data_IF_841875454554
#
_entry.id   IF_841875454554
#
_cell.length_a   1.000
_cell.length_b   1.000
_cell.length_c   1.000
_cell.angle_alpha   90.00
_cell.angle_beta   90.00
_cell.angle_gamma   90.00
#
_symmetry.space_group_name_H-M   'P 1'
#
loop_
_entity.id
_entity.type
_entity.pdbx_description
1 polymer ?
#
# COMPACT_ATOMS: atom_id res chain seq x y z
N UNK A 1 31.51 50.18 22.66
CA UNK A 1 31.42 49.49 21.50
C UNK A 1 31.26 48.31 22.23
N UNK A 2 29.39 47.67 22.24
CA UNK A 2 28.19 47.53 21.18
C UNK A 2 28.35 47.01 19.79
N UNK A 3 27.80 46.07 20.12
CA UNK A 3 27.06 45.35 18.79
C UNK A 3 28.16 44.82 18.07
N UNK A 4 27.92 43.35 17.76
CA UNK A 4 26.38 42.80 17.51
C UNK A 4 26.39 40.97 17.50
N UNK A 5 25.62 40.35 18.18
CA UNK A 5 24.97 38.83 18.20
C UNK A 5 24.46 38.95 16.81
N UNK A 6 24.72 38.25 15.69
CA UNK A 6 23.93 37.78 14.23
C UNK A 6 23.28 36.65 14.38
N UNK A 7 22.31 36.34 14.38
CA UNK A 7 21.23 35.20 14.44
C UNK A 7 21.97 33.67 14.54
N UNK A 8 21.39 33.14 15.77
CA UNK A 8 19.88 33.20 15.52
C UNK A 8 19.38 32.34 14.66
N UNK A 9 18.72 31.11 14.12
CA UNK A 9 17.32 30.42 13.66
C UNK A 9 18.41 29.87 12.14
N UNK A 10 18.97 29.18 12.57
CA UNK A 10 19.15 27.63 11.51
C UNK A 10 18.18 26.61 11.86
N UNK A 11 17.13 27.02 11.52
CA UNK A 11 15.75 26.14 11.15
C UNK A 11 16.28 24.70 11.62
N UNK A 12 15.83 23.80 12.79
CA UNK A 12 15.62 22.42 12.65
C UNK A 12 15.16 21.82 11.30
N UNK A 13 15.79 21.30 10.66
CA UNK A 13 15.71 20.28 9.64
C UNK A 13 13.95 19.64 10.20
N UNK A 14 12.92 20.26 10.08
CA UNK A 14 11.90 19.59 9.95
C UNK A 14 11.71 18.21 8.94
N UNK A 15 12.77 17.22 9.54
CA UNK A 15 12.18 15.66 8.69
C UNK A 15 10.70 15.94 8.97
N UNK A 16 10.36 15.95 7.62
CA UNK A 16 8.70 16.15 7.72
C UNK A 16 8.84 14.36 7.54
N UNK A 17 8.53 13.40 8.48
CA UNK A 17 7.94 11.88 8.45
C UNK A 17 6.99 11.95 7.86
N UNK A 18 7.17 11.39 6.60
CA UNK A 18 6.42 11.24 5.91
C UNK A 18 5.50 9.87 6.71
N UNK A 19 4.67 9.88 7.20
CA UNK A 19 3.68 9.48 7.80
C UNK A 19 3.08 8.22 6.62
N UNK A 20 3.78 6.91 6.45
CA UNK A 20 3.45 6.25 5.52
C UNK A 20 1.66 5.99 6.09
N UNK A 21 0.84 6.16 4.12
CA UNK A 21 -0.32 6.29 4.79
C UNK A 21 -0.71 4.46 4.95
N UNK A 22 -1.56 4.48 6.18
CA UNK A 22 -1.78 2.85 6.46
C UNK A 22 -3.20 2.34 5.33
N UNK A 23 -2.68 1.18 4.85
CA UNK A 23 -4.10 0.86 3.82
C UNK A 23 -4.87 -0.01 4.96
N UNK A 24 -5.83 0.29 3.93
CA UNK A 24 -7.25 -0.74 4.86
C UNK A 24 -7.35 -1.55 3.32
N UNK A 25 -8.38 -2.82 4.35
CA UNK A 25 -9.25 -3.92 3.42
C UNK A 25 -10.11 -2.99 2.22
N UNK A 26 -10.28 -3.65 1.25
CA UNK A 26 -11.08 -2.77 0.21
C UNK A 26 -13.03 -2.83 0.61
N UNK A 27 -13.08 -3.49 1.47
CA UNK A 27 -14.54 -3.67 2.16
C UNK A 27 -14.94 -2.50 3.15
N UNK A 28 -14.86 -1.39 3.06
CA UNK A 28 -15.20 -0.45 3.94
C UNK A 28 -15.92 0.73 3.35
N UNK A 29 -16.70 1.53 4.04
CA UNK A 29 -17.11 2.32 3.01
C UNK A 29 -16.94 3.96 4.55
N UNK A 30 -17.58 3.80 5.36
CA UNK A 30 -17.65 4.59 6.86
C UNK A 30 -16.64 4.27 7.35
N UNK A 31 -15.23 5.20 7.57
CA UNK A 31 -13.84 5.47 8.48
C UNK A 31 -14.64 5.72 10.09
N UNK A 32 -15.85 6.30 10.08
CA UNK A 32 -16.31 6.30 12.09
C UNK A 32 -16.51 5.26 12.25
N UNK A 33 -17.61 4.20 11.73
CA UNK A 33 -18.01 2.85 12.02
C UNK A 33 -16.78 1.75 11.96
N UNK A 34 -15.83 1.86 10.97
CA UNK A 34 -14.85 0.94 10.55
C UNK A 34 -13.78 1.35 12.12
N UNK A 35 -13.28 2.77 12.52
CA UNK A 35 -12.77 2.61 14.11
C UNK A 35 -13.18 2.72 15.04
N UNK A 36 -14.88 2.35 15.03
CA UNK A 36 -15.47 2.44 16.36
C UNK A 36 -15.68 0.97 16.30
N UNK A 37 -16.13 0.07 15.52
CA UNK A 37 -16.48 -1.33 15.25
C UNK A 37 -15.20 -2.44 15.63
N UNK A 38 -14.23 -2.06 14.21
CA UNK A 38 -13.28 -3.10 14.58
C UNK A 38 -12.66 -3.08 15.27
N UNK A 39 -12.59 -2.18 16.64
CA UNK A 39 -11.92 -2.63 18.05
C UNK A 39 -12.76 -3.48 19.06
N UNK A 40 -13.38 -3.51 18.22
CA UNK A 40 -14.13 -4.73 19.55
C UNK A 40 -14.27 -5.68 18.53
N UNK A 41 -13.34 -6.08 18.00
CA UNK A 41 -13.15 -7.45 17.01
C UNK A 41 -11.75 -8.14 17.40
N UNK A 42 -11.95 -9.26 17.22
CA UNK A 42 -10.71 -10.41 17.30
C UNK A 42 -9.76 -10.11 16.13
N UNK A 43 -10.46 -9.50 14.80
CA UNK A 43 -9.58 -9.46 14.24
C UNK A 43 -9.88 -10.92 13.47
N UNK A 44 -11.05 -11.21 13.21
CA UNK A 44 -11.46 -12.68 12.11
C UNK A 44 -10.74 -12.21 10.50
N UNK A 45 -11.01 -11.36 10.03
CA UNK A 45 -10.45 -10.81 8.98
C UNK A 45 -9.31 -11.53 8.66
N UNK A 46 -8.21 -10.68 9.65
CA UNK A 46 -6.68 -11.26 9.59
C UNK A 46 -6.62 -12.47 9.51
N UNK A 47 -6.99 -13.49 10.42
CA UNK A 47 -7.31 -14.82 9.97
C UNK A 47 -8.02 -15.77 8.79
N UNK A 48 -9.05 -15.29 8.19
CA UNK A 48 -9.62 -15.44 6.76
C UNK A 48 -9.41 -15.40 5.55
N UNK A 49 -8.08 -14.22 5.47
CA UNK A 49 -6.85 -13.71 4.78
C UNK A 49 -5.93 -15.21 4.15
N UNK A 50 -6.01 -15.82 2.98
CA UNK A 50 -5.23 -16.63 3.01
C UNK A 50 -3.58 -15.84 2.41
N UNK A 51 -3.93 -15.15 1.62
CA UNK A 51 -2.59 -14.46 1.28
C UNK A 51 -1.80 -13.88 2.69
N UNK A 52 -2.18 -13.91 4.21
CA UNK A 52 -1.71 -13.24 5.54
C UNK A 52 -1.07 -12.24 5.37
N UNK A 53 -2.14 -10.83 4.69
CA UNK A 53 -1.35 -9.73 4.14
C UNK A 53 -2.11 -8.90 5.48
N UNK A 54 -3.46 -9.37 6.06
CA UNK A 54 -4.04 -8.65 6.74
C UNK A 54 -3.50 -8.34 8.25
N UNK A 55 -3.00 -7.33 8.79
CA UNK A 55 -2.37 -6.99 10.01
C UNK A 55 -2.86 -6.34 10.97
N UNK A 56 -3.34 -6.70 12.25
CA UNK A 56 -4.40 -5.93 12.84
C UNK A 56 -3.17 -5.65 13.94
N UNK A 57 -3.34 -4.30 14.02
CA UNK A 57 -2.77 -2.87 14.30
C UNK A 57 -2.70 -2.62 16.27
N UNK A 58 -1.67 -2.09 16.87
CA UNK A 58 -2.22 -1.82 17.99
C UNK A 58 -3.47 -0.98 18.73
N UNK A 59 -4.04 -0.48 17.21
CA UNK A 59 -5.50 0.46 17.50
C UNK A 59 -6.63 -0.41 17.47
N UNK A 60 -6.19 -1.65 17.28
CA UNK A 60 -7.28 -2.98 16.82
C UNK A 60 -7.62 -2.89 15.51
N UNK A 61 -7.09 -1.91 14.68
CA UNK A 61 -7.71 -1.62 13.72
C UNK A 61 -6.91 -2.82 12.77
N UNK A 62 -7.43 -3.46 11.61
CA UNK A 62 -7.13 -3.94 10.56
C UNK A 62 -6.27 -3.03 9.21
N UNK A 63 -4.90 -3.25 8.99
CA UNK A 63 -4.16 -2.84 8.05
C UNK A 63 -3.43 -3.78 6.78
N UNK A 64 -3.43 -3.66 5.85
CA UNK A 64 -3.06 -4.04 4.50
C UNK A 64 -1.26 -4.33 4.87
N UNK A 65 -0.57 -5.19 4.73
CA UNK A 65 0.91 -4.82 4.55
C UNK A 65 1.32 -6.38 3.28
N UNK A 66 1.89 -5.76 2.18
CA UNK A 66 2.24 -6.53 1.13
C UNK A 66 3.83 -6.85 0.96
N UNK A 67 4.75 -6.85 2.27
CA UNK A 67 5.77 -7.43 2.51
C UNK A 67 5.94 -8.72 2.03
N UNK A 68 4.83 -9.19 2.09
CA UNK A 68 5.00 -10.99 1.48
C UNK A 68 3.84 -11.50 0.39
N UNK A 69 3.37 -10.97 0.18
CA UNK A 69 1.87 -10.90 -1.02
C UNK A 69 0.86 -9.91 -1.21
N UNK A 70 -0.12 -9.90 -2.17
CA UNK A 70 -0.87 -8.52 -2.42
C UNK A 70 -2.40 -9.00 -2.27
N UNK A 71 -3.20 -8.49 -2.23
CA UNK A 71 -4.35 -8.37 -2.00
C UNK A 71 -5.35 -9.23 -3.48
N UNK A 72 -5.81 -10.52 -3.55
CA UNK A 72 -6.93 -11.42 -4.31
C UNK A 72 -8.18 -10.85 -4.36
N UNK A 73 -8.53 -9.86 -3.53
CA UNK A 73 -9.78 -9.45 -3.82
C UNK A 73 -10.79 -10.60 -3.48
N UNK A 74 -10.23 -11.51 -2.57
CA UNK A 74 -11.81 -13.34 -2.72
C UNK A 74 -12.10 -12.69 -1.78
N UNK A 75 -12.81 -11.55 -0.88
CA UNK A 75 -13.86 -11.21 -0.23
C UNK A 75 -14.25 -11.62 1.21
N UNK A 76 -13.25 -12.68 1.12
CA UNK A 76 -13.14 -13.61 2.65
C UNK A 76 -13.21 -12.74 3.84
N UNK A 77 -12.63 -11.50 4.13
CA UNK A 77 -12.23 -11.35 4.86
C UNK A 77 -13.25 -9.85 5.26
N UNK A 78 -14.29 -9.72 3.75
CA UNK A 78 -15.54 -9.04 4.33
C UNK A 78 -16.73 -10.28 4.97
N UNK A 79 -16.53 -11.36 4.51
CA UNK A 79 -17.67 -12.27 4.85
C UNK A 79 -17.04 -12.66 6.08
N UNK A 80 -16.02 -12.66 6.42
CA UNK A 80 -15.66 -13.42 8.05
C UNK A 80 -15.84 -11.95 9.21
N UNK A 81 -16.30 -10.45 8.84
CA UNK A 81 -16.34 -9.77 9.76
C UNK A 81 -18.02 -9.97 10.65
N UNK A 82 -18.11 -9.89 11.74
CA UNK A 82 -19.32 -10.40 12.43
C UNK A 82 -19.85 -8.95 13.06
N UNK A 83 -19.28 -7.65 12.73
CA UNK A 83 -19.34 -6.43 12.94
C UNK A 83 -20.31 -5.40 11.58
N UNK A 84 -20.01 -6.32 10.43
CA UNK A 84 -20.89 -5.29 9.50
C UNK A 84 -19.84 -4.24 9.09
N UNK A 85 -18.89 -4.42 9.20
CA UNK A 85 -17.98 -3.10 8.79
C UNK A 85 -17.54 -3.47 7.53
N UNK A 86 -17.01 -4.59 7.52
CA UNK A 86 -16.31 -5.40 6.05
C UNK A 86 -17.38 -5.73 5.08
N UNK A 87 -17.82 -5.09 4.41
CA UNK A 87 -18.91 -5.72 3.57
C UNK A 87 -18.87 -5.80 2.44
N UNK A 88 -19.05 -6.94 1.48
CA UNK A 88 -18.86 -7.34 0.06
C UNK A 88 -19.35 -6.36 -1.13
N UNK A 89 -20.83 -5.40 -0.62
CA UNK A 89 -21.39 -4.75 -1.08
C UNK A 89 -20.48 -3.25 -0.97
N UNK A 90 -19.28 -3.42 -0.30
CA UNK A 90 -18.53 -1.86 -0.44
C UNK A 90 -17.27 -2.44 -0.99
N UNK A 91 -17.04 -3.35 -1.79
CA UNK A 91 -16.00 -3.62 -2.77
C UNK A 91 -15.84 -2.46 -3.36
N UNK A 92 -14.08 -2.37 -3.36
CA UNK A 92 -13.13 -0.87 -3.86
C UNK A 92 -12.19 -1.56 -3.92
N UNK A 93 -11.78 -0.80 -5.05
CA UNK A 93 -10.21 -1.10 -5.57
C UNK A 93 -9.35 -0.04 -3.74
N UNK A 94 -8.04 -1.00 -3.90
CA UNK A 94 -7.16 -0.31 -2.29
C UNK A 94 -7.31 1.09 -2.16
N UNK A 95 -7.05 1.53 -1.27
CA UNK A 95 -6.65 3.30 -1.70
C UNK A 95 -5.91 3.66 -1.74
N UNK A 96 -4.43 3.29 -2.56
CA UNK A 96 -3.28 3.59 -2.83
C UNK A 96 -2.91 3.68 -4.20
N UNK A 97 -1.65 4.65 -4.52
CA UNK A 97 -1.18 4.48 -5.74
C UNK A 97 0.20 3.80 -5.81
N UNK A 98 0.40 3.11 -6.47
CA UNK A 98 1.22 2.40 -7.15
C UNK A 98 2.38 3.22 -8.06
N UNK A 99 3.29 3.11 -7.82
CA UNK A 99 4.49 4.03 -8.55
C UNK A 99 6.05 3.35 -9.12
N UNK A 100 6.46 3.46 -10.15
CA UNK A 100 8.12 2.74 -10.09
C UNK A 100 8.89 3.98 -9.89
N UNK A 101 10.11 3.74 -9.18
CA UNK A 101 11.22 4.22 -8.59
C UNK A 101 12.22 4.07 -10.01
N UNK A 102 11.72 4.97 -11.10
CA UNK A 102 12.91 4.77 -12.38
C UNK A 102 14.43 4.80 -11.95
N UNK A 103 15.00 5.25 -10.92
CA UNK A 103 16.11 5.56 -10.64
C UNK A 103 16.98 4.07 -10.23
N UNK A 104 15.72 3.64 -9.28
CA UNK A 104 15.99 2.24 -8.38
C UNK A 104 15.74 1.16 -10.00
N UNK A 105 14.70 1.20 -10.62
CA UNK A 105 14.15 0.19 -10.94
C UNK A 105 15.04 -0.77 -12.44
N UNK A 106 15.79 -1.84 -12.23
CA UNK A 106 16.72 -2.40 -13.06
C UNK A 106 16.17 -2.60 -14.45
N UNK A 107 14.91 -3.02 -14.96
CA UNK A 107 14.61 -2.27 -16.07
C UNK A 107 14.61 -1.20 -16.70
N UNK A 108 14.68 0.08 -16.12
CA UNK A 108 15.18 1.67 -16.15
C UNK A 108 16.32 2.03 -16.55
N UNK A 109 16.61 1.24 -15.73
CA UNK A 109 18.54 0.66 -15.86
C UNK A 109 19.45 -0.21 -16.44
N UNK A 110 18.79 -0.08 -17.96
CA UNK A 110 19.08 -1.11 -18.78
C UNK A 110 19.31 -2.53 -18.64
N UNK A 111 18.83 -3.18 -17.34
CA UNK A 111 18.66 -4.86 -17.59
C UNK A 111 17.33 -5.45 -17.61
N UNK A 112 17.17 -6.57 -18.50
CA UNK A 112 16.24 -7.54 -18.30
C UNK A 112 15.41 -7.61 -17.41
N UNK A 113 14.40 -7.06 -16.92
CA UNK A 113 13.48 -7.20 -15.80
C UNK A 113 12.14 -7.56 -15.89
N UNK A 114 11.68 -8.19 -15.67
CA UNK A 114 9.97 -8.18 -15.91
C UNK A 114 9.73 -8.78 -14.91
N UNK A 115 10.10 -8.97 -13.42
CA UNK A 115 9.23 -9.33 -12.38
C UNK A 115 8.07 -8.76 -11.85
N UNK A 116 8.00 -7.31 -11.98
CA UNK A 116 6.62 -7.08 -11.53
C UNK A 116 5.70 -6.87 -12.80
N UNK A 117 6.21 -7.17 -14.03
CA UNK A 117 4.10 -7.22 -14.62
C UNK A 117 4.27 -9.31 -14.87
N UNK A 118 5.11 -10.19 -14.61
CA UNK A 118 4.62 -11.58 -14.41
C UNK A 118 3.27 -11.62 -13.31
N UNK A 119 3.57 -10.94 -12.27
CA UNK A 119 3.21 -11.54 -11.15
C UNK A 119 1.06 -10.34 -11.62
N UNK A 120 1.13 -9.41 -12.13
CA UNK A 120 0.40 -8.47 -12.21
C UNK A 120 -0.70 -9.25 -13.04
N UNK A 121 -1.78 -9.78 -12.35
CA UNK A 121 -3.22 -10.18 -13.43
C UNK A 121 -4.16 -9.25 -14.09
N UNK A 122 -3.78 -7.61 -13.51
CA UNK A 122 -5.23 -6.90 -14.14
C UNK A 122 -4.26 -6.14 -15.99
N UNK A 123 -3.28 -6.91 -15.95
CA UNK A 123 -2.52 -6.58 -16.99
C UNK A 123 -2.15 -4.77 -16.61
N UNK A 124 -1.20 -4.27 -15.57
CA UNK A 124 -1.67 -2.58 -15.11
C UNK A 124 0.08 -2.26 -15.95
N UNK A 125 0.66 -3.35 -15.81
CA UNK A 125 2.67 -2.75 -16.03
C UNK A 125 2.28 -2.98 -18.14
N UNK A 126 2.25 -1.70 -18.37
CA UNK A 126 3.37 -1.94 -19.97
C UNK A 126 4.40 -1.37 -19.92
N UNK A 127 5.29 -2.20 -21.08
CA UNK A 127 6.32 -1.93 -21.32
C UNK A 127 6.71 -0.76 -22.80
N UNK A 128 6.91 0.39 -22.04
CA UNK A 128 7.35 0.80 -23.36
C UNK A 128 8.81 0.23 -24.08
N UNK A 129 8.77 0.24 -25.15
CA UNK A 129 9.89 -0.70 -25.74
C UNK A 129 10.02 -1.82 -24.83
N UNK A 130 11.62 -2.17 -24.67
CA UNK A 130 11.71 -3.26 -23.79
C UNK A 130 12.10 -3.17 -22.24
N UNK A 131 12.68 -1.96 -22.40
CA UNK A 131 13.14 -1.97 -21.00
C UNK A 131 12.29 -0.51 -19.93
N UNK A 132 11.06 0.23 -20.21
CA UNK A 132 10.26 1.04 -19.65
C UNK A 132 8.93 0.85 -19.01
N UNK A 133 8.52 0.36 -17.78
CA UNK A 133 7.89 -0.38 -17.32
C UNK A 133 7.18 0.97 -16.87
N UNK A 134 5.60 1.14 -17.56
CA UNK A 134 5.06 2.13 -16.88
C UNK A 134 3.72 1.38 -16.36
N UNK A 135 2.59 2.38 -15.07
CA UNK A 135 1.80 1.74 -14.26
C UNK A 135 0.76 2.38 -15.26
N UNK A 136 -0.41 1.51 -15.72
CA UNK A 136 -1.53 2.19 -16.33
C UNK A 136 -2.87 2.31 -15.55
N UNK A 137 -3.83 2.27 -16.17
CA UNK A 137 -5.10 2.58 -15.02
C UNK A 137 -5.84 1.20 -14.53
N UNK A 138 -5.42 0.49 -14.98
CA UNK A 138 -5.74 -0.58 -15.14
C UNK A 138 -5.46 -1.91 -13.01
N UNK A 139 -4.38 -0.51 -12.93
CA UNK A 139 -4.03 -0.77 -11.72
C UNK A 139 -5.10 -0.59 -10.34
N UNK A 140 -5.29 -2.23 -9.65
CA UNK A 140 -5.82 -2.31 -8.90
C UNK A 140 -5.67 -1.70 -7.42
N UNK A 141 -4.22 -1.90 -7.45
CA UNK A 141 -3.33 -1.76 -6.22
C UNK A 141 -3.33 -2.86 -5.26
N UNK A 142 -3.56 -3.58 -5.99
CA UNK A 142 -3.56 -5.57 -5.22
C UNK A 142 -2.18 -5.72 -4.53
N UNK A 143 -1.27 -4.98 -4.96
CA UNK A 143 0.64 -4.60 -4.44
C UNK A 143 1.20 -6.39 -4.56
N UNK A 144 0.87 -6.85 -5.80
CA UNK A 144 1.52 -8.53 -5.88
C UNK A 144 3.14 -7.94 -6.32
N UNK A 145 2.84 -7.20 -7.43
CA UNK A 145 4.10 -6.23 -7.49
C UNK A 145 5.19 -6.34 -6.94
N UNK A 146 4.61 -5.79 -5.76
CA UNK A 146 5.92 -5.25 -4.63
C UNK A 146 6.79 -6.20 -4.21
N UNK A 147 6.58 -7.54 -3.87
CA UNK A 147 7.10 -8.68 -3.36
C UNK A 147 7.90 -9.26 -4.27
N UNK A 148 7.63 -9.10 -5.49
CA UNK A 148 8.31 -9.70 -6.72
C UNK A 148 9.40 -8.90 -7.46
N UNK A 149 9.62 -7.37 -6.68
CA UNK A 149 10.43 -6.26 -6.97
C UNK A 149 12.12 -6.72 -6.61
N UNK A 150 12.82 -6.89 -7.21
CA UNK A 150 14.37 -7.57 -6.53
C UNK A 150 15.28 -6.37 -5.93
N UNK A 151 14.60 -5.06 -6.42
CA UNK A 151 15.74 -3.88 -5.66
C UNK A 151 14.56 -2.91 -5.07
N UNK A 152 13.30 -3.30 -4.60
CA UNK A 152 12.59 -2.15 -3.99
C UNK A 152 12.20 -1.20 -4.59
N UNK A 153 11.61 -1.17 -5.90
CA UNK A 153 11.89 -0.51 -7.25
C UNK A 153 10.29 0.39 -6.89
N UNK A 154 9.41 -0.56 -6.77
CA UNK A 154 7.95 -0.60 -6.41
C UNK A 154 7.71 0.37 -4.99
N UNK A 155 6.58 1.84 -4.82
CA UNK A 155 6.45 2.57 -4.31
C UNK A 155 5.17 2.23 -3.81
N UNK A 156 4.46 2.57 -2.60
CA UNK A 156 3.41 2.86 -1.99
C UNK A 156 2.92 4.33 -1.99
N UNK A 157 2.32 4.76 -2.72
CA UNK A 157 1.57 6.46 -2.21
C UNK A 157 0.03 6.15 -2.18
N UNK A 158 -0.63 7.15 -1.00
CA UNK A 158 -1.64 7.35 -0.60
C UNK A 158 -1.98 8.90 -1.16
#
# INVERSE_FOLDING_TARGET
MKRRDFFSSIKSSLKKEEKIAILRPPYFEDEDLFFKECINCEGLCANACEEKIIVIQEDKTPKLDFSNSGCTYCDECAISCPNEVLKVDFKKNINAKISINILKCLSWNQTMCFSCKDPCLDDAIDFLAMFRPEINSNCTACGFCIKYCPVEAIEIGA
#
